data_IF_154045356311
#
_entry.id   IF_154045356311
#
_cell.length_a   1.000
_cell.length_b   1.000
_cell.length_c   1.000
_cell.angle_alpha   90.00
_cell.angle_beta   90.00
_cell.angle_gamma   90.00
#
_symmetry.space_group_name_H-M   'P 1'
#
loop_
_entity.id
_entity.type
_entity.pdbx_description
1 polymer ?
#
# COMPACT_ATOMS: atom_id res chain seq x y z
N UNK A 1 1.11 -2.17 -8.37
CA UNK A 1 1.76 -1.78 -9.42
C UNK A 1 3.36 -1.97 -8.90
N UNK A 2 4.18 -2.92 -9.59
CA UNK A 2 5.21 -3.09 -9.34
C UNK A 2 6.52 -1.99 -9.12
N UNK A 3 7.47 -1.92 -8.45
CA UNK A 3 8.19 -0.25 -8.28
C UNK A 3 8.92 -0.08 -9.45
N UNK A 4 8.99 -1.18 -10.71
CA UNK A 4 10.02 -1.12 -12.13
C UNK A 4 8.63 0.27 -12.52
N UNK A 5 7.49 -0.34 -12.70
CA UNK A 5 6.44 0.49 -13.16
C UNK A 5 6.63 2.18 -12.52
N UNK A 6 6.89 2.13 -11.44
CA UNK A 6 6.81 3.78 -10.58
C UNK A 6 8.42 4.29 -11.04
N UNK A 7 9.49 3.78 -11.01
CA UNK A 7 10.83 3.72 -11.39
C UNK A 7 10.89 4.71 -12.81
N UNK A 8 9.53 3.67 -14.25
CA UNK A 8 10.33 3.79 -15.24
C UNK A 8 9.12 5.08 -15.13
N UNK A 9 8.26 5.15 -14.83
CA UNK A 9 7.29 6.15 -14.85
C UNK A 9 7.48 7.68 -14.28
N UNK A 10 8.23 7.39 -13.30
CA UNK A 10 9.01 9.21 -13.09
C UNK A 10 10.54 9.50 -13.89
N UNK A 11 11.23 8.57 -14.59
CA UNK A 11 11.86 9.05 -15.48
C UNK A 11 11.32 9.17 -16.72
N UNK A 12 10.26 8.83 -16.96
CA UNK A 12 9.47 9.23 -18.05
C UNK A 12 9.18 10.52 -17.64
N UNK A 13 8.56 11.20 -16.97
CA UNK A 13 8.10 12.04 -16.37
C UNK A 13 9.22 13.41 -16.21
N UNK A 14 10.30 13.15 -15.72
CA UNK A 14 11.46 13.59 -15.76
C UNK A 14 11.94 14.44 -17.28
N UNK A 15 11.81 13.39 -18.10
CA UNK A 15 12.44 13.27 -19.24
C UNK A 15 11.55 14.14 -20.16
N UNK A 16 10.17 14.67 -19.63
CA UNK A 16 9.24 15.71 -20.20
C UNK A 16 10.08 17.34 -20.08
N UNK A 17 11.02 17.27 -19.04
CA UNK A 17 11.46 18.69 -18.78
C UNK A 17 12.92 18.58 -19.53
N UNK A 18 12.63 20.09 -20.61
CA UNK A 18 13.99 20.04 -21.09
C UNK A 18 15.63 20.56 -20.25
N UNK A 19 15.17 21.22 -18.79
CA UNK A 19 16.00 21.42 -17.86
C UNK A 19 16.77 19.92 -17.83
N UNK A 20 15.43 18.79 -17.14
CA UNK A 20 16.56 17.77 -17.02
C UNK A 20 17.47 16.59 -18.24
N UNK A 21 16.67 16.77 -19.50
CA UNK A 21 17.13 16.19 -20.64
C UNK A 21 18.41 16.67 -21.32
N UNK A 22 18.51 18.28 -20.88
CA UNK A 22 19.61 18.89 -21.47
C UNK A 22 21.08 18.84 -20.75
N UNK A 23 21.14 18.79 -19.49
CA UNK A 23 21.50 18.18 -18.09
C UNK A 23 22.37 17.23 -18.14
N UNK A 24 21.32 16.18 -18.77
CA UNK A 24 21.73 14.75 -18.78
C UNK A 24 22.66 14.56 -20.24
N UNK A 25 21.90 14.95 -21.30
CA UNK A 25 23.27 15.33 -21.90
C UNK A 25 24.85 16.07 -22.27
N UNK A 26 24.58 16.97 -21.01
CA UNK A 26 25.68 17.49 -20.15
C UNK A 26 26.17 17.06 -19.41
N UNK A 27 25.97 15.45 -19.40
CA UNK A 27 26.73 14.49 -18.72
C UNK A 27 26.29 14.50 -16.93
N UNK A 28 25.14 15.08 -16.81
CA UNK A 28 24.26 15.28 -15.42
C UNK A 28 23.12 14.66 -15.76
N UNK A 29 23.25 13.64 -15.24
CA UNK A 29 21.79 12.70 -15.16
C UNK A 29 20.80 12.77 -13.59
N UNK A 30 21.74 13.59 -13.19
CA UNK A 30 21.08 13.60 -11.61
C UNK A 30 19.39 14.15 -11.74
N UNK A 31 19.22 14.95 -12.26
CA UNK A 31 17.46 15.41 -12.59
C UNK A 31 16.78 14.21 -13.10
N UNK A 32 17.36 13.12 -14.02
CA UNK A 32 16.55 12.11 -14.17
C UNK A 32 16.66 10.95 -13.15
N UNK A 33 17.70 10.58 -12.62
CA UNK A 33 17.80 9.94 -11.62
C UNK A 33 16.56 10.31 -10.27
N UNK A 34 16.57 11.55 -10.06
CA UNK A 34 16.20 12.02 -8.84
C UNK A 34 14.56 11.98 -8.82
N UNK A 35 14.00 12.20 -10.02
CA UNK A 35 12.63 11.71 -10.92
C UNK A 35 11.88 10.37 -10.85
N UNK A 36 12.96 9.43 -11.22
CA UNK A 36 12.96 8.51 -10.90
C UNK A 36 12.83 7.61 -9.47
N UNK A 37 13.53 8.37 -8.74
CA UNK A 37 13.51 7.85 -7.04
C UNK A 37 12.36 8.42 -6.39
N UNK A 38 12.23 10.01 -6.54
CA UNK A 38 10.80 10.59 -6.36
C UNK A 38 9.75 9.26 -6.46
N UNK A 39 9.52 8.97 -7.84
CA UNK A 39 8.50 8.33 -7.93
C UNK A 39 8.42 6.83 -7.28
N UNK A 40 9.57 6.38 -6.54
CA UNK A 40 9.53 5.04 -6.37
C UNK A 40 9.46 5.02 -4.83
N UNK A 41 9.73 6.60 -3.83
CA UNK A 41 9.49 6.82 -3.11
C UNK A 41 8.59 6.45 -1.95
N UNK A 42 6.88 7.14 -2.23
CA UNK A 42 6.17 6.47 -1.97
C UNK A 42 5.47 5.21 -1.44
N UNK A 43 6.09 4.09 -2.88
CA UNK A 43 6.21 2.93 -2.43
C UNK A 43 7.04 2.28 -1.30
N UNK A 44 8.22 2.73 -1.35
CA UNK A 44 9.39 2.49 -0.11
C UNK A 44 9.21 2.88 1.24
N UNK A 45 8.59 3.92 1.20
CA UNK A 45 7.74 4.46 2.69
C UNK A 45 6.20 3.83 2.99
N UNK A 46 5.63 2.96 2.27
CA UNK A 46 4.43 2.52 2.80
C UNK A 46 5.14 0.93 3.37
N UNK A 47 5.87 0.74 2.47
CA UNK A 47 6.36 -1.10 2.87
C UNK A 47 7.23 -1.02 4.05
N UNK A 48 8.00 0.20 4.05
CA UNK A 48 9.17 -0.07 5.22
C UNK A 48 8.81 0.80 6.42
N UNK A 49 8.07 2.42 5.97
CA UNK A 49 8.08 3.06 6.72
C UNK A 49 7.38 2.73 7.84
N UNK A 50 6.02 3.54 7.17
CA UNK A 50 4.53 3.00 7.57
C UNK A 50 4.52 1.58 8.40
N UNK A 51 5.08 0.40 7.54
CA UNK A 51 4.64 -0.99 8.00
C UNK A 51 5.53 -0.78 9.39
N UNK A 52 6.53 -0.30 9.84
CA UNK A 52 7.52 -0.51 11.05
C UNK A 52 6.39 0.35 12.24
N UNK A 53 6.08 1.96 11.74
CA UNK A 53 5.49 2.41 13.09
C UNK A 53 4.18 2.30 13.36
N UNK A 54 3.46 1.47 11.96
CA UNK A 54 2.29 0.96 12.14
C UNK A 54 2.45 -0.42 12.29
N UNK A 55 2.59 -1.63 12.95
CA UNK A 55 2.68 -3.25 12.89
C UNK A 55 1.18 -3.59 13.09
N UNK A 56 0.75 -4.15 11.76
CA UNK A 56 -0.64 -5.13 11.76
C UNK A 56 -0.16 -6.30 12.33
N UNK A 57 -0.97 -6.77 13.37
CA UNK A 57 -0.25 -7.88 13.72
C UNK A 57 -1.53 -8.81 13.26
N UNK A 58 -2.51 -8.63 12.76
CA UNK A 58 -3.40 -10.07 11.79
C UNK A 58 -4.03 -8.68 10.64
N UNK A 59 -3.76 -9.79 9.56
CA UNK A 59 -4.84 -9.34 7.96
C UNK A 59 -5.84 -10.05 7.90
N UNK A 60 -6.51 -9.83 7.41
CA UNK A 60 -7.66 -10.90 7.12
C UNK A 60 -7.89 -10.35 5.44
N UNK A 61 -7.50 -11.49 4.66
CA UNK A 61 -7.80 -11.30 3.76
C UNK A 61 -9.40 -12.57 3.21
N UNK A 62 -10.23 -11.61 3.14
CA UNK A 62 -11.55 -12.17 2.74
C UNK A 62 -11.30 -12.78 1.62
N UNK A 63 -11.86 -13.91 1.05
CA UNK A 63 -12.24 -14.85 -0.25
C UNK A 63 -13.21 -13.85 -1.43
N UNK A 64 -12.51 -13.22 -2.45
CA UNK A 64 -13.38 -12.31 -3.00
C UNK A 64 -14.30 -12.45 -3.57
N UNK A 65 -14.96 -14.11 -3.98
CA UNK A 65 -15.97 -14.24 -4.18
C UNK A 65 -16.75 -15.25 -3.28
N UNK A 66 -16.33 -15.63 -2.37
CA UNK A 66 -17.15 -16.01 -0.92
C UNK A 66 -16.83 -15.55 0.03
N UNK A 67 -17.36 -14.01 0.38
CA UNK A 67 -16.79 -13.87 1.60
C UNK A 67 -17.26 -14.09 2.79
N UNK A 68 -16.92 -15.16 3.76
CA UNK A 68 -17.74 -15.60 5.08
C UNK A 68 -17.77 -14.51 6.30
N UNK A 69 -18.83 -14.28 6.30
CA UNK A 69 -18.73 -12.76 7.46
C UNK A 69 -19.12 -13.42 8.85
N UNK A 70 -19.06 -14.82 9.08
CA UNK A 70 -18.88 -15.05 10.10
C UNK A 70 -17.31 -15.43 10.42
N UNK A 71 -16.78 -15.87 9.69
CA UNK A 71 -14.84 -16.18 9.67
C UNK A 71 -14.17 -14.53 10.05
N UNK A 72 -14.66 -13.14 9.53
CA UNK A 72 -14.16 -11.93 9.64
C UNK A 72 -14.60 -11.95 10.88
N UNK A 73 -16.11 -11.86 11.68
CA UNK A 73 -16.88 -11.47 12.48
C UNK A 73 -15.67 -12.05 13.92
N UNK A 74 -15.38 -13.37 13.50
CA UNK A 74 -14.58 -14.62 14.49
C UNK A 74 -13.36 -13.99 14.33
N UNK A 75 -12.77 -13.63 13.49
CA UNK A 75 -11.32 -13.20 13.92
C UNK A 75 -11.07 -11.51 14.34
N UNK A 76 -12.47 -10.88 14.45
CA UNK A 76 -12.51 -9.23 14.88
C UNK A 76 -12.46 -9.90 16.61
N UNK A 77 -13.28 -10.83 16.86
CA UNK A 77 -13.71 -10.98 18.25
C UNK A 77 -12.23 -11.31 18.85
N UNK A 78 -11.71 -12.37 18.30
CA UNK A 78 -10.24 -12.98 18.77
C UNK A 78 -9.04 -11.87 19.02
N UNK A 79 -9.31 -11.08 17.80
CA UNK A 79 -7.97 -9.85 17.55
C UNK A 79 -8.46 -8.97 19.09
N UNK A 80 -9.94 -9.12 19.61
CA UNK A 80 -10.29 -7.52 20.65
C UNK A 80 -10.11 -8.73 21.99
N UNK A 81 -10.26 -10.08 21.97
CA UNK A 81 -10.08 -10.89 23.06
C UNK A 81 -8.45 -10.77 23.18
N UNK A 82 -7.76 -10.75 22.18
CA UNK A 82 -5.96 -10.90 22.36
C UNK A 82 -5.71 -9.45 22.85
N UNK A 83 -6.25 -8.44 22.27
CA UNK A 83 -5.98 -6.76 22.58
C UNK A 83 -6.24 -6.60 23.94
N UNK A 84 -7.30 -7.19 24.54
CA UNK A 84 -7.61 -7.14 25.91
C UNK A 84 -6.67 -7.70 27.01
N UNK A 85 -6.71 -9.84 26.22
CA UNK A 85 -5.25 -10.26 27.29
C UNK A 85 -3.83 -10.02 27.47
N UNK A 86 -3.18 -8.79 25.82
CA UNK A 86 -1.65 -8.18 26.22
C UNK A 86 -2.16 -7.05 26.67
N UNK A 87 -3.59 -6.59 26.85
CA UNK A 87 -2.98 -5.16 27.70
C UNK A 87 -2.16 -4.30 26.55
N UNK A 88 -2.03 -4.52 25.45
CA UNK A 88 -1.28 -3.74 24.13
C UNK A 88 -2.40 -3.19 22.90
N UNK A 89 -2.03 -2.01 22.06
CA UNK A 89 -3.03 -1.73 21.11
C UNK A 89 -2.52 -2.78 20.05
N UNK A 90 -3.59 -3.42 19.41
CA UNK A 90 -3.55 -4.85 18.36
C UNK A 90 -4.28 -4.07 17.40
N UNK A 91 -3.29 -4.47 16.32
CA UNK A 91 -3.19 -3.55 14.66
C UNK A 91 -4.32 -4.96 13.79
N UNK A 92 -5.31 -4.40 13.62
CA UNK A 92 -6.30 -5.11 12.39
C UNK A 92 -6.20 -4.57 11.44
N UNK A 93 -6.15 -4.99 10.28
CA UNK A 93 -6.16 -4.47 8.83
C UNK A 93 -7.03 -6.01 8.61
N UNK A 94 -8.51 -5.31 7.89
CA UNK A 94 -9.83 -6.13 6.88
C UNK A 94 -9.28 -5.66 5.72
N UNK A 95 -9.50 -6.60 4.50
CA UNK A 95 -8.90 -5.88 3.08
C UNK A 95 -10.33 -5.60 2.83
N UNK A 96 -11.15 -5.09 2.70
CA UNK A 96 -12.12 -4.80 1.64
C UNK A 96 -12.31 -5.30 0.55
N UNK A 97 -12.95 -6.27 -0.36
CA UNK A 97 -13.21 -6.77 -1.80
C UNK A 97 -13.55 -5.63 -2.74
N UNK A 98 -12.95 -4.92 -3.81
CA UNK A 98 -13.33 -3.77 -4.85
C UNK A 98 -13.82 -4.90 -5.76
N UNK A 99 -15.16 -4.90 -5.81
CA UNK A 99 -15.84 -5.95 -6.99
C UNK A 99 -15.92 -5.79 -8.34
N UNK A 100 -15.38 -4.64 -8.65
CA UNK A 100 -15.19 -3.48 -9.76
C UNK A 100 -14.88 -1.80 -9.54
N UNK A 101 -15.16 -0.95 -10.48
CA UNK A 101 -14.43 0.54 -10.27
C UNK A 101 -15.77 1.28 -9.84
N UNK A 102 -17.08 0.62 -9.10
CA UNK A 102 -17.82 1.13 -8.33
C UNK A 102 -18.94 0.48 -7.45
N UNK A 103 -18.36 -0.37 -7.34
CA UNK A 103 -18.90 -1.65 -6.51
C UNK A 103 -18.47 -2.45 -5.08
N UNK A 104 -18.47 -1.61 -3.68
CA UNK A 104 -18.13 -2.25 -2.94
C UNK A 104 -19.69 -2.74 -2.42
N UNK A 105 -19.35 -3.99 -1.92
CA UNK A 105 -19.76 -4.76 -1.14
C UNK A 105 -20.26 -4.28 0.22
N UNK A 106 -20.98 -4.00 0.77
CA UNK A 106 -21.33 -3.56 2.07
C UNK A 106 -21.02 -5.07 2.82
N UNK A 107 -20.62 -5.27 4.24
CA UNK A 107 -20.76 -6.64 5.03
C UNK A 107 -21.74 -6.38 6.39
N UNK A 108 -23.09 -6.38 5.94
CA UNK A 108 -23.77 -6.25 7.11
C UNK A 108 -23.44 -8.16 8.32
N UNK A 109 -22.61 -7.41 9.29
CA UNK A 109 -22.77 -8.05 10.67
C UNK A 109 -23.93 -7.62 10.84
N UNK A 110 -25.01 -8.95 11.78
CA UNK A 110 -26.23 -9.12 12.31
C UNK A 110 -25.65 -9.43 13.51
#
# INVERSE_FOLDING_TARGET
MNNAVHLVAGLAVASCFPSATTAALEGNPLYLLLGGMAALLPNLLDDRVLSRIYPMDVQVVTDPLAPDPSEIARTVATAIDTAADQGRPFGLRIHGICLGPDRWREIHLH
#
